data_IF_500161689262
#
_entry.id   IF_500161689262
#
_cell.length_a   1.000
_cell.length_b   1.000
_cell.length_c   1.000
_cell.angle_alpha   90.00
_cell.angle_beta   90.00
_cell.angle_gamma   90.00
#
_symmetry.space_group_name_H-M   'P 1'
#
loop_
_entity.id
_entity.type
_entity.pdbx_description
1 polymer ?
#
# COMPACT_ATOMS: atom_id res chain seq x y z
N UNK A 1 10.00 -18.68 47.97
CA UNK A 1 8.45 -18.57 47.07
C UNK A 1 8.99 -17.54 45.69
N UNK A 2 8.91 -18.67 44.94
CA UNK A 2 9.34 -18.33 43.36
C UNK A 2 8.46 -19.20 42.49
N UNK A 3 7.49 -18.08 41.92
CA UNK A 3 6.77 -18.68 40.73
C UNK A 3 6.33 -17.00 40.11
N UNK A 4 7.37 -16.44 39.64
CA UNK A 4 6.75 -15.67 38.69
C UNK A 4 7.17 -16.30 37.16
N UNK A 5 5.54 -16.09 36.53
CA UNK A 5 4.97 -16.55 35.14
C UNK A 5 5.95 -15.77 34.26
N UNK A 6 7.31 -16.40 33.90
CA UNK A 6 7.50 -16.33 32.28
C UNK A 6 6.83 -17.70 31.38
N UNK A 7 6.07 -17.91 31.06
CA UNK A 7 5.24 -18.93 30.36
C UNK A 7 6.22 -18.46 29.19
N UNK A 8 7.22 -19.64 28.91
CA UNK A 8 7.76 -19.75 27.84
C UNK A 8 7.20 -19.75 26.52
N UNK A 9 7.58 -18.66 25.78
CA UNK A 9 7.20 -18.22 24.63
C UNK A 9 6.19 -19.59 23.70
N UNK A 10 5.48 -19.60 23.52
CA UNK A 10 4.91 -21.29 23.71
C UNK A 10 5.91 -21.35 22.13
N UNK A 11 6.07 -22.56 21.91
CA UNK A 11 6.80 -23.41 20.84
C UNK A 11 5.87 -22.52 19.27
N UNK A 12 6.36 -21.77 19.17
CA UNK A 12 5.54 -20.98 17.58
C UNK A 12 6.34 -22.58 16.76
N UNK A 13 4.88 -23.14 16.30
CA UNK A 13 4.78 -24.12 15.86
C UNK A 13 5.21 -23.50 14.39
N UNK A 14 5.83 -23.52 13.90
CA UNK A 14 6.65 -23.00 12.99
C UNK A 14 6.71 -23.66 11.41
N UNK A 15 5.70 -23.47 10.68
CA UNK A 15 5.61 -24.08 9.33
C UNK A 15 6.76 -24.18 9.08
N UNK A 16 6.73 -24.86 8.52
CA UNK A 16 8.11 -25.29 6.90
C UNK A 16 8.54 -23.51 6.42
N UNK A 17 7.22 -23.14 6.10
CA UNK A 17 7.20 -22.08 5.56
C UNK A 17 8.13 -21.09 6.29
N UNK A 18 7.74 -21.01 7.50
CA UNK A 18 8.24 -19.75 8.63
C UNK A 18 9.63 -20.33 8.75
N UNK A 19 10.23 -21.38 8.97
CA UNK A 19 11.47 -21.67 8.81
C UNK A 19 12.06 -21.82 7.57
N UNK A 20 11.51 -21.73 6.24
CA UNK A 20 12.18 -20.92 5.01
C UNK A 20 12.42 -19.58 4.85
N UNK A 21 11.33 -19.04 5.34
CA UNK A 21 11.37 -17.72 5.41
C UNK A 21 12.43 -16.96 6.60
N UNK A 22 13.10 -17.38 7.80
CA UNK A 22 13.99 -17.34 9.20
C UNK A 22 15.51 -17.42 8.08
N UNK A 23 15.34 -18.77 7.52
CA UNK A 23 16.39 -18.90 6.39
C UNK A 23 16.74 -17.98 5.11
N UNK A 24 15.81 -17.57 4.60
CA UNK A 24 15.78 -16.72 3.37
C UNK A 24 16.49 -14.92 4.64
N UNK A 25 16.20 -15.07 5.27
CA UNK A 25 16.26 -13.66 6.23
C UNK A 25 17.99 -14.04 6.73
N UNK A 26 19.06 -14.85 6.62
CA UNK A 26 20.04 -14.46 6.80
C UNK A 26 20.99 -13.64 5.96
N UNK A 27 21.55 -12.90 6.30
CA UNK A 27 22.93 -11.73 5.29
C UNK A 27 23.26 -12.75 3.99
N UNK A 28 23.71 -13.94 4.59
CA UNK A 28 24.89 -14.85 3.62
C UNK A 28 23.65 -15.40 2.23
N UNK A 29 22.39 -15.90 2.66
CA UNK A 29 21.43 -16.53 1.91
C UNK A 29 20.83 -15.68 0.74
N UNK A 30 21.11 -13.94 1.33
CA UNK A 30 20.66 -12.97 0.37
C UNK A 30 21.95 -12.46 -0.39
N UNK A 31 22.97 -13.15 -0.13
CA UNK A 31 24.55 -12.77 -0.96
C UNK A 31 23.94 -13.93 -2.22
N UNK A 32 23.90 -15.20 -1.81
CA UNK A 32 23.77 -16.12 -2.64
C UNK A 32 22.06 -15.85 -3.40
N UNK A 33 21.28 -15.16 -3.22
CA UNK A 33 20.06 -15.09 -3.68
C UNK A 33 20.24 -13.82 -4.56
N UNK A 34 20.93 -12.47 -4.25
CA UNK A 34 21.73 -11.62 -5.12
C UNK A 34 22.32 -11.74 -6.24
N UNK A 35 23.53 -13.32 -5.91
CA UNK A 35 23.73 -13.86 -6.91
C UNK A 35 23.24 -14.65 -7.69
N UNK A 36 22.04 -15.34 -6.98
CA UNK A 36 20.78 -16.27 -7.79
C UNK A 36 20.43 -15.31 -8.84
N UNK A 37 19.86 -13.99 -8.80
CA UNK A 37 19.05 -12.87 -9.46
C UNK A 37 20.37 -12.21 -10.15
N UNK A 38 21.77 -12.17 -9.85
CA UNK A 38 22.94 -11.38 -11.21
C UNK A 38 22.47 -12.60 -11.83
N UNK A 39 22.59 -14.07 -11.24
CA UNK A 39 22.41 -15.16 -12.65
C UNK A 39 21.77 -15.37 -13.16
N UNK A 40 20.58 -15.17 -12.50
CA UNK A 40 18.96 -15.26 -13.13
C UNK A 40 18.94 -14.45 -14.29
N UNK A 41 19.24 -12.98 -13.82
CA UNK A 41 19.35 -11.97 -15.03
C UNK A 41 20.51 -12.31 -15.80
N UNK A 42 21.58 -12.90 -15.40
CA UNK A 42 22.61 -13.50 -16.66
C UNK A 42 22.31 -14.07 -17.24
N UNK A 43 21.18 -15.34 -16.89
CA UNK A 43 20.39 -16.23 -17.98
C UNK A 43 19.27 -15.48 -18.47
N UNK A 44 18.93 -15.17 -17.68
CA UNK A 44 17.94 -14.09 -18.95
C UNK A 44 18.41 -13.11 -19.93
N UNK A 45 19.51 -12.64 -19.60
CA UNK A 45 20.17 -11.74 -19.97
C UNK A 45 20.82 -12.78 -21.72
N UNK A 46 20.92 -14.03 -21.46
CA UNK A 46 21.79 -15.14 -22.80
C UNK A 46 20.68 -15.49 -23.15
N UNK A 47 19.36 -15.94 -22.53
CA UNK A 47 18.02 -16.67 -23.05
C UNK A 47 17.01 -16.22 -23.64
N UNK A 48 16.86 -14.65 -23.26
CA UNK A 48 15.91 -13.65 -24.00
C UNK A 48 16.23 -12.73 -24.62
N UNK A 49 15.64 -12.80 -26.19
CA UNK A 49 15.75 -11.18 -26.71
C UNK A 49 15.63 -10.22 -25.63
N UNK A 50 16.59 -8.72 -26.25
CA UNK A 50 17.27 -7.96 -25.17
C UNK A 50 15.99 -7.05 -25.26
N UNK A 51 14.67 -6.50 -25.93
CA UNK A 51 13.91 -6.22 -25.57
C UNK A 51 12.61 -6.91 -24.49
N UNK A 52 12.43 -8.16 -24.13
CA UNK A 52 12.12 -8.78 -23.15
C UNK A 52 12.59 -7.96 -21.58
N UNK A 53 14.03 -7.65 -21.50
CA UNK A 53 14.69 -6.73 -21.01
C UNK A 53 14.07 -5.64 -20.29
N UNK A 54 13.56 -4.71 -21.35
CA UNK A 54 13.11 -3.39 -21.26
C UNK A 54 11.60 -3.64 -20.25
N UNK A 55 11.47 -4.61 -20.39
CA UNK A 55 9.91 -5.05 -19.89
C UNK A 55 10.12 -5.61 -18.39
N UNK A 56 10.79 -6.88 -18.64
CA UNK A 56 10.95 -7.70 -17.53
C UNK A 56 11.45 -6.87 -16.55
N UNK A 57 12.50 -6.36 -16.42
CA UNK A 57 13.54 -5.89 -15.03
C UNK A 57 12.39 -4.96 -14.53
N UNK A 58 11.91 -3.83 -15.20
CA UNK A 58 10.91 -3.10 -14.06
C UNK A 58 9.90 -3.70 -13.62
N UNK A 59 9.33 -4.90 -13.72
CA UNK A 59 8.39 -5.76 -13.47
C UNK A 59 8.63 -6.93 -12.23
N UNK A 60 9.49 -7.02 -12.66
CA UNK A 60 10.44 -8.34 -11.71
C UNK A 60 11.43 -7.02 -10.53
N UNK A 61 11.66 -6.19 -10.95
CA UNK A 61 12.04 -5.49 -9.44
C UNK A 61 10.66 -4.69 -8.65
N UNK A 62 9.49 -4.17 -9.58
CA UNK A 62 8.61 -3.96 -8.50
C UNK A 62 7.80 -5.04 -8.07
N UNK A 63 7.29 -6.42 -8.78
CA UNK A 63 6.80 -7.25 -8.26
C UNK A 63 7.27 -8.00 -7.52
N UNK A 64 8.62 -8.33 -7.57
CA UNK A 64 9.95 -9.86 -7.30
C UNK A 64 10.29 -9.27 -5.92
N UNK A 65 11.28 -8.08 -6.35
CA UNK A 65 12.32 -7.19 -5.32
C UNK A 65 12.02 -6.66 -4.46
N UNK A 66 10.89 -5.28 -4.26
CA UNK A 66 10.59 -4.15 -3.51
C UNK A 66 9.49 -5.14 -2.73
N UNK A 67 8.81 -6.05 -2.79
CA UNK A 67 8.16 -7.14 -1.65
C UNK A 67 8.99 -7.74 -0.94
N UNK A 68 9.83 -8.22 -1.52
CA UNK A 68 10.67 -9.45 -1.23
C UNK A 68 12.03 -8.32 0.22
N UNK A 69 12.41 -7.06 -0.49
CA UNK A 69 13.12 -6.19 0.59
C UNK A 69 11.96 -5.58 1.37
N UNK A 70 10.89 -5.25 1.10
CA UNK A 70 9.80 -4.57 2.34
C UNK A 70 9.36 -5.61 3.38
N UNK A 71 9.39 -7.13 3.04
CA UNK A 71 9.14 -8.53 3.65
C UNK A 71 10.19 -8.58 4.43
N UNK A 72 11.72 -8.42 4.14
CA UNK A 72 12.93 -8.50 4.89
C UNK A 72 13.01 -7.48 5.94
N UNK A 73 13.14 -6.28 5.70
CA UNK A 73 13.16 -5.64 6.62
C UNK A 73 12.26 -5.99 7.50
N UNK A 74 11.36 -6.15 7.30
CA UNK A 74 9.82 -6.17 8.55
C UNK A 74 10.62 -7.09 9.30
N UNK A 75 11.13 -7.99 8.58
CA UNK A 75 11.67 -9.71 9.28
C UNK A 75 12.52 -9.60 10.64
N UNK A 76 13.72 -8.49 9.92
CA UNK A 76 15.01 -8.25 10.78
C UNK A 76 14.57 -6.95 11.60
N UNK A 77 13.30 -6.24 11.48
CA UNK A 77 12.56 -5.15 12.72
C UNK A 77 12.41 -6.30 13.78
N UNK A 78 11.23 -6.98 12.99
CA UNK A 78 10.85 -7.88 14.57
C UNK A 78 11.41 -8.61 15.14
N UNK A 79 12.88 -9.06 14.36
CA UNK A 79 13.82 -9.92 15.25
C UNK A 79 14.68 -9.10 16.41
N UNK A 80 14.66 -7.84 15.87
CA UNK A 80 16.06 -7.57 16.53
C UNK A 80 15.01 -6.46 17.64
N UNK A 81 13.72 -6.35 17.48
CA UNK A 81 12.53 -5.93 18.86
C UNK A 81 12.49 -7.27 19.39
N UNK A 82 11.98 -8.63 19.06
CA UNK A 82 12.27 -9.76 19.70
C UNK A 82 13.54 -9.67 20.71
N UNK A 83 14.69 -9.35 20.38
CA UNK A 83 15.81 -9.49 20.56
C UNK A 83 16.01 -8.23 21.88
N UNK A 84 15.15 -7.56 22.02
CA UNK A 84 15.57 -6.14 22.82
C UNK A 84 16.28 -5.12 22.67
N UNK A 85 16.96 -5.63 21.08
CA UNK A 85 17.79 -4.42 20.23
C UNK A 85 17.14 -2.59 20.05
N UNK A 86 15.67 -3.49 19.64
CA UNK A 86 14.64 -2.23 18.99
C UNK A 86 13.62 -2.13 19.99
N UNK A 87 13.54 -0.90 20.83
CA UNK A 87 12.04 -0.78 21.61
C UNK A 87 11.16 -1.19 20.06
N UNK A 88 9.85 -1.75 21.13
CA UNK A 88 8.97 -2.01 20.64
C UNK A 88 8.27 -0.43 20.49
N UNK A 89 7.74 0.28 19.35
CA UNK A 89 7.48 1.29 19.11
C UNK A 89 5.67 1.49 20.29
N UNK A 90 5.80 2.47 20.95
CA UNK A 90 4.43 2.23 21.65
C UNK A 90 3.04 2.52 20.69
N UNK A 91 1.80 1.69 20.89
CA UNK A 91 0.60 2.10 19.86
C UNK A 91 0.16 3.57 19.89
N UNK A 92 0.44 3.84 18.86
CA UNK A 92 0.01 5.75 18.45
C UNK A 92 -0.93 5.55 18.97
N UNK A 93 -1.57 6.64 19.86
CA UNK A 93 -2.96 6.69 20.00
C UNK A 93 -3.21 8.18 19.61
N UNK A 94 -4.68 8.05 19.01
CA UNK A 94 -5.08 9.64 18.61
C UNK A 94 -4.80 10.48 19.68
N UNK A 95 -4.10 11.25 19.24
CA UNK A 95 -4.05 12.67 20.02
C UNK A 95 -5.56 13.39 20.23
N UNK A 96 -6.59 13.86 21.40
CA UNK A 96 -7.46 14.32 21.91
C UNK A 96 -7.93 15.69 21.23
N UNK A 97 -7.00 15.92 20.18
CA UNK A 97 -7.77 17.52 19.14
C UNK A 97 -7.85 16.99 18.06
N UNK A 98 -7.40 15.90 17.57
CA UNK A 98 -7.81 14.81 16.25
C UNK A 98 -9.22 14.31 16.21
N UNK A 99 -10.28 14.08 17.49
CA UNK A 99 -11.33 13.99 17.73
C UNK A 99 -12.26 15.16 17.58
N UNK A 100 -11.73 16.92 18.10
CA UNK A 100 -12.79 17.86 17.70
C UNK A 100 -13.42 18.14 16.51
N UNK A 101 -14.44 18.61 16.37
CA UNK A 101 -15.59 18.19 15.51
C UNK A 101 -15.09 19.22 14.09
N UNK A 102 -14.33 20.51 14.69
CA UNK A 102 -13.80 21.37 13.84
C UNK A 102 -12.33 20.95 13.12
N UNK A 103 -11.49 20.59 13.60
CA UNK A 103 -10.06 20.05 13.03
C UNK A 103 -10.55 19.14 12.20
N UNK A 104 -11.42 17.80 12.48
CA UNK A 104 -11.55 16.49 11.53
C UNK A 104 -12.80 17.36 10.43
N UNK A 105 -13.35 18.39 10.33
CA UNK A 105 -14.04 18.88 9.35
C UNK A 105 -12.80 19.35 8.29
N UNK A 106 -11.89 20.23 9.11
CA UNK A 106 -10.72 20.57 8.31
C UNK A 106 -9.97 19.86 7.32
N UNK A 107 -9.61 18.67 8.05
CA UNK A 107 -8.80 17.37 7.82
C UNK A 107 -9.56 17.24 6.91
N UNK A 108 -11.07 16.59 6.92
CA UNK A 108 -11.65 16.43 5.61
C UNK A 108 -11.84 16.82 4.38
N UNK A 109 -11.82 18.23 4.49
CA UNK A 109 -11.92 19.47 3.50
C UNK A 109 -10.69 19.15 2.71
N UNK A 110 -9.23 19.40 3.48
CA UNK A 110 -7.97 19.16 3.63
C UNK A 110 -7.53 17.96 2.52
N UNK A 111 -8.12 16.72 3.06
CA UNK A 111 -7.57 15.61 2.41
C UNK A 111 -8.26 16.13 1.07
N UNK A 112 -9.69 15.65 0.87
CA UNK A 112 -10.57 15.81 -0.19
C UNK A 112 -9.76 17.02 -1.58
N UNK A 113 -9.05 17.82 -0.87
CA UNK A 113 -8.27 18.81 -1.53
C UNK A 113 -7.43 18.62 -2.22
N UNK A 114 -6.58 17.46 -1.42
CA UNK A 114 -5.57 17.16 -1.53
C UNK A 114 -5.68 16.00 -2.61
N UNK A 115 -6.74 15.43 -2.69
CA UNK A 115 -7.13 14.29 -3.66
C UNK A 115 -7.39 14.54 -4.86
N UNK A 116 -8.04 15.60 -4.69
CA UNK A 116 -8.08 16.66 -6.29
C UNK A 116 -7.14 17.15 -6.93
N UNK A 117 -6.02 17.73 -6.05
CA UNK A 117 -4.65 17.98 -6.38
C UNK A 117 -4.00 17.54 -7.41
N UNK A 118 -3.77 16.47 -6.19
CA UNK A 118 -3.04 14.68 -6.73
C UNK A 118 -4.01 14.32 -8.13
N UNK A 119 -5.05 14.39 -8.53
CA UNK A 119 -5.99 13.73 -9.69
C UNK A 119 -5.23 14.83 -10.69
N UNK A 120 -5.72 16.25 -10.32
CA UNK A 120 -4.81 16.93 -11.70
C UNK A 120 -3.62 16.62 -12.50
N UNK A 121 -3.04 16.60 -11.34
CA UNK A 121 -1.34 15.90 -11.87
C UNK A 121 -1.32 14.60 -12.53
N UNK A 122 -2.27 13.81 -11.48
CA UNK A 122 -2.37 12.57 -12.14
C UNK A 122 -3.01 12.34 -13.44
N UNK A 123 -4.40 13.31 -13.41
CA UNK A 123 -4.72 12.98 -15.48
C UNK A 123 -3.52 13.70 -15.95
N UNK A 124 -3.06 14.93 -16.04
CA UNK A 124 -2.20 14.98 -16.98
C UNK A 124 -1.02 14.44 -17.40
N UNK A 125 -0.74 13.47 -15.58
CA UNK A 125 1.09 12.68 -16.06
C UNK A 125 0.04 11.67 -16.77
N UNK A 126 -0.79 10.83 -16.48
CA UNK A 126 -1.60 9.45 -17.54
C UNK A 126 -2.10 10.19 -19.04
N UNK A 127 -2.63 11.22 -18.76
CA UNK A 127 -2.93 11.80 -20.68
C UNK A 127 -1.94 12.28 -21.17
N UNK A 128 -0.28 12.19 -21.39
CA UNK A 128 0.93 12.50 -21.09
C UNK A 128 1.61 11.84 -21.66
N UNK A 129 1.72 10.24 -20.56
CA UNK A 129 1.64 9.24 -20.37
C UNK A 129 0.83 7.89 -21.42
N UNK A 130 -0.28 8.09 -21.56
CA UNK A 130 -1.23 7.63 -22.93
C UNK A 130 -0.77 8.58 -24.57
N UNK A 131 -0.51 9.63 -24.15
CA UNK A 131 0.06 10.57 -25.63
C UNK A 131 1.38 9.79 -25.66
N UNK A 132 2.14 9.43 -24.81
CA UNK A 132 3.74 9.14 -25.23
C UNK A 132 3.36 7.49 -25.58
N UNK A 133 2.60 6.70 -24.59
CA UNK A 133 2.42 5.18 -25.49
C UNK A 133 1.53 5.07 -26.79
N UNK A 134 0.67 6.20 -26.78
CA UNK A 134 0.20 5.95 -28.68
C UNK A 134 0.87 6.77 -29.35
N UNK A 135 2.28 7.92 -29.24
CA UNK A 135 2.96 7.84 -30.06
C UNK A 135 4.10 6.69 -29.67
N UNK A 136 4.25 6.13 -29.48
CA UNK A 136 5.46 4.87 -29.12
C UNK A 136 4.57 3.81 -30.21
N UNK A 137 3.68 3.50 -30.81
CA UNK A 137 3.20 2.70 -31.78
C UNK A 137 3.67 3.14 -32.89
N UNK A 138 3.72 4.19 -33.05
CA UNK A 138 4.34 5.15 -34.65
C UNK A 138 6.37 5.25 -34.33
N UNK A 139 7.05 4.92 -33.44
CA UNK A 139 8.14 4.88 -33.49
C UNK A 139 8.49 3.22 -33.83
N UNK A 140 9.80 3.55 -34.78
CA UNK A 140 10.70 2.12 -34.88
C UNK A 140 11.07 1.63 -33.95
N UNK A 141 10.57 0.20 -33.29
CA UNK A 141 10.82 -0.63 -31.98
C UNK A 141 11.60 -1.32 -32.65
N UNK A 142 13.07 -1.26 -33.60
CA UNK A 142 13.79 -2.03 -33.69
C UNK A 142 13.96 -3.25 -32.56
N UNK A 143 14.07 -3.26 -31.53
CA UNK A 143 13.99 -4.37 -30.42
C UNK A 143 12.76 -4.90 -30.01
N UNK A 144 12.23 -4.24 -30.07
CA UNK A 144 10.29 -4.82 -29.38
C UNK A 144 9.85 -5.63 -31.05
N UNK A 145 9.57 -6.72 -30.72
CA UNK A 145 8.24 -7.31 -31.87
C UNK A 145 7.15 -6.45 -31.74
N UNK A 146 6.79 -5.90 -32.88
CA UNK A 146 5.53 -5.20 -32.81
C UNK A 146 3.72 -5.61 -32.58
N UNK A 147 4.14 -6.81 -32.58
CA UNK A 147 3.14 -8.18 -31.96
C UNK A 147 3.22 -8.14 -30.66
N UNK A 148 3.95 -8.15 -29.94
CA UNK A 148 4.43 -7.78 -28.57
C UNK A 148 4.32 -6.03 -28.23
N UNK A 149 4.71 -5.63 -28.71
CA UNK A 149 4.68 -3.78 -28.38
C UNK A 149 3.13 -3.20 -28.26
N UNK A 150 2.41 -3.99 -29.37
CA UNK A 150 1.21 -3.22 -29.55
C UNK A 150 0.31 -3.52 -28.39
N UNK A 151 -0.06 -4.69 -28.81
CA UNK A 151 -0.92 -5.18 -27.32
C UNK A 151 -0.75 -4.87 -25.77
N UNK A 152 0.53 -4.62 -25.75
CA UNK A 152 1.20 -3.69 -24.30
C UNK A 152 1.02 -2.41 -24.21
N UNK A 153 0.41 -1.92 -25.33
CA UNK A 153 0.52 0.17 -25.44
C UNK A 153 -0.52 -0.15 -25.56
N UNK A 154 -1.72 -0.47 -26.15
CA UNK A 154 -2.58 -0.34 -26.47
C UNK A 154 -3.56 -1.18 -24.76
N UNK A 155 -2.71 -2.29 -23.92
CA UNK A 155 -3.24 -2.03 -22.86
C UNK A 155 -3.28 -1.54 -22.03
N UNK A 156 -1.85 -0.88 -21.48
CA UNK A 156 -1.34 -0.27 -20.75
C UNK A 156 -2.09 1.16 -21.15
N UNK A 157 -2.51 2.10 -22.17
CA UNK A 157 -3.29 2.61 -22.38
C UNK A 157 -4.40 2.83 -22.25
N UNK A 158 -5.30 1.03 -22.50
CA UNK A 158 -6.14 1.67 -22.36
C UNK A 158 -6.83 1.25 -20.96
N UNK A 159 -5.69 0.67 -19.91
CA UNK A 159 -5.64 0.31 -18.58
C UNK A 159 -5.58 2.11 -17.80
N UNK A 160 -5.23 2.57 -18.62
CA UNK A 160 -4.58 4.51 -18.02
C UNK A 160 -5.71 4.78 -18.12
N UNK A 161 -6.43 5.02 -19.34
CA UNK A 161 -7.77 5.73 -19.79
C UNK A 161 -8.84 5.47 -18.92
N UNK A 162 -8.81 4.12 -18.70
CA UNK A 162 -10.07 3.42 -17.74
C UNK A 162 -10.08 3.88 -16.61
N UNK A 163 -8.99 3.83 -16.01
CA UNK A 163 -8.47 4.30 -14.22
C UNK A 163 -8.73 6.39 -14.60
N UNK A 164 -8.68 6.78 -15.35
CA UNK A 164 -8.84 8.04 -15.53
C UNK A 164 -10.20 8.82 -15.82
N UNK A 165 -10.71 7.72 -16.64
CA UNK A 165 -12.37 7.89 -17.45
C UNK A 165 -13.32 7.52 -16.32
N UNK A 166 -13.04 6.64 -15.48
CA UNK A 166 -14.05 5.73 -14.51
C UNK A 166 -13.76 5.62 -13.11
N UNK A 167 -12.69 5.05 -13.12
CA UNK A 167 -12.85 4.81 -11.87
C UNK A 167 -12.09 6.00 -10.84
N UNK A 168 -11.42 6.89 -10.98
CA UNK A 168 -11.01 8.25 -10.29
C UNK A 168 -12.10 8.82 -10.10
N UNK A 169 -12.94 9.17 -11.03
CA UNK A 169 -14.40 10.27 -11.41
C UNK A 169 -15.18 9.47 -10.13
N UNK A 170 -15.68 7.89 -10.35
CA UNK A 170 -16.68 7.53 -9.45
C UNK A 170 -16.04 7.26 -7.95
N UNK A 171 -14.79 7.42 -7.77
CA UNK A 171 -14.37 7.36 -6.25
C UNK A 171 -14.04 8.97 -5.73
N UNK A 172 -14.24 9.99 -7.01
CA UNK A 172 -14.48 11.33 -5.94
C UNK A 172 -15.50 11.55 -5.77
N UNK A 173 -16.24 10.97 -6.77
CA UNK A 173 -17.79 11.27 -6.46
C UNK A 173 -18.02 10.52 -4.87
N UNK A 174 -17.65 9.47 -4.59
CA UNK A 174 -18.24 8.53 -3.42
C UNK A 174 -17.59 9.46 -2.48
N UNK A 175 -15.95 10.11 -2.18
CA UNK A 175 -15.38 10.90 -1.09
C UNK A 175 -16.18 12.26 -1.05
N UNK A 176 -16.78 12.95 -2.41
CA UNK A 176 -17.71 14.24 -1.83
C UNK A 176 -18.60 14.31 -1.01
N UNK A 177 -19.69 12.39 -1.72
CA UNK A 177 -20.81 12.11 -0.82
C UNK A 177 -20.15 11.62 0.48
N UNK A 178 -18.99 11.05 0.67
CA UNK A 178 -18.90 10.89 2.46
C UNK A 178 -18.54 11.76 2.96
N UNK A 179 -17.70 13.08 2.74
CA UNK A 179 -17.79 14.41 3.09
C UNK A 179 -18.89 15.25 3.11
N UNK A 180 -19.76 15.32 2.30
CA UNK A 180 -21.28 15.84 2.67
C UNK A 180 -21.76 15.44 2.95
N UNK A 181 -21.86 14.45 3.59
CA UNK A 181 -22.71 13.35 4.44
C UNK A 181 -22.10 13.55 5.94
N UNK A 182 -20.78 13.15 5.88
CA UNK A 182 -20.01 13.35 7.69
C UNK A 182 -20.37 15.52 7.94
N UNK A 183 -20.66 16.39 6.55
CA UNK A 183 -20.81 17.92 7.05
C UNK A 183 -22.30 17.81 7.77
N UNK A 184 -23.14 17.25 6.87
CA UNK A 184 -24.12 16.86 7.29
C UNK A 184 -24.72 15.90 8.54
N UNK A 185 -23.71 15.66 9.28
CA UNK A 185 -24.08 14.53 10.08
C UNK A 185 -24.55 13.25 9.86
N UNK A 186 -24.92 12.96 9.06
CA UNK A 186 -25.23 11.63 8.44
C UNK A 186 -24.28 10.65 8.31
N UNK A 187 -23.17 10.60 8.28
CA UNK A 187 -22.21 9.70 7.95
C UNK A 187 -21.04 9.63 9.52
N UNK A 188 -21.27 8.40 9.63
CA UNK A 188 -20.49 8.16 11.07
C UNK A 188 -19.40 7.99 11.17
N UNK A 189 -18.60 8.47 12.30
CA UNK A 189 -17.19 8.58 12.88
C UNK A 189 -16.72 7.29 13.96
N UNK A 190 -15.67 6.29 13.47
CA UNK A 190 -15.22 5.23 14.29
C UNK A 190 -14.09 5.16 14.57
N UNK A 191 -13.59 5.19 15.84
CA UNK A 191 -12.44 4.72 16.04
C UNK A 191 -12.17 3.19 15.77
N UNK A 192 -11.17 2.68 14.89
CA UNK A 192 -10.52 1.69 14.59
C UNK A 192 -9.38 1.51 14.83
N UNK A 193 -8.43 0.32 15.11
CA UNK A 193 -6.60 0.38 14.58
C UNK A 193 -6.50 -0.21 13.48
N UNK A 194 -5.10 -0.30 13.11
CA UNK A 194 -4.81 -1.08 12.54
C UNK A 194 -4.27 -2.40 12.65
N UNK A 195 -4.81 -3.31 11.97
CA UNK A 195 -4.35 -4.82 12.80
C UNK A 195 -2.82 -5.39 11.83
N UNK A 196 -3.30 -5.13 9.87
CA UNK A 196 -2.09 -5.61 9.46
C UNK A 196 -1.96 -4.41 8.62
N UNK A 197 -0.33 -4.75 7.50
CA UNK A 197 -0.28 -3.76 6.44
C UNK A 197 -0.06 -5.10 5.51
N UNK A 198 -0.83 -5.03 4.15
CA UNK A 198 -0.84 -6.11 3.25
C UNK A 198 -0.41 -5.19 1.79
N UNK A 199 0.46 -5.18 1.68
CA UNK A 199 1.46 -4.48 0.47
C UNK A 199 1.18 -3.47 0.14
N UNK A 200 1.23 -2.15 1.24
CA UNK A 200 1.04 -1.25 1.37
C UNK A 200 -0.37 -0.66 1.84
N UNK A 201 -1.46 -1.71 1.72
CA UNK A 201 -3.28 -1.71 2.52
C UNK A 201 -3.24 -1.70 3.40
N UNK A 202 -3.94 -1.09 4.39
CA UNK A 202 -3.37 -1.31 5.78
C UNK A 202 -5.36 -1.92 6.26
N UNK A 203 -5.02 -2.83 6.85
CA UNK A 203 -5.99 -3.30 7.66
C UNK A 203 -6.73 -2.89 8.58
N UNK A 204 -7.95 -2.32 8.52
CA UNK A 204 -8.21 -1.44 10.03
C UNK A 204 -9.79 -2.30 10.68
N UNK A 205 -9.44 -2.49 11.88
CA UNK A 205 -10.93 -3.14 12.65
C UNK A 205 -11.29 -2.07 13.48
N UNK A 206 -12.20 -1.96 13.54
CA UNK A 206 -13.30 -1.18 14.59
C UNK A 206 -13.81 -2.20 15.72
N UNK A 207 -13.33 -1.63 17.00
CA UNK A 207 -13.54 -2.51 18.27
C UNK A 207 -14.74 -3.13 18.74
N UNK A 208 -16.36 -2.68 17.85
CA UNK A 208 -17.55 -2.96 17.98
C UNK A 208 -17.28 -3.57 16.78
N UNK A 209 -17.26 -4.34 16.39
CA UNK A 209 -17.87 -4.91 15.00
C UNK A 209 -16.35 -5.71 14.58
N UNK A 210 -17.25 -7.53 14.78
CA UNK A 210 -16.16 -8.52 14.59
C UNK A 210 -15.84 -8.55 12.48
N UNK A 211 -16.00 -7.01 11.85
CA UNK A 211 -15.52 -7.68 10.12
C UNK A 211 -14.12 -6.70 10.57
N UNK A 212 -13.49 -6.74 9.71
CA UNK A 212 -12.26 -6.25 9.22
C UNK A 212 -12.44 -6.04 7.89
N UNK A 213 -11.66 -5.00 7.38
CA UNK A 213 -11.84 -3.92 6.30
C UNK A 213 -10.65 -3.80 5.66
N UNK A 214 -9.95 -4.17 4.55
CA UNK A 214 -8.60 -3.60 3.77
C UNK A 214 -9.01 -2.66 3.48
N UNK A 215 -8.11 -1.61 3.78
CA UNK A 215 -8.58 0.09 2.75
C UNK A 215 -7.93 0.34 1.74
N UNK A 216 -8.43 -0.17 0.84
CA UNK A 216 -7.21 -0.07 -0.80
C UNK A 216 -7.49 1.46 -1.28
N UNK A 217 -6.74 1.81 -1.63
CA UNK A 217 -6.70 3.28 -2.73
C UNK A 217 -5.96 2.27 -3.90
N UNK A 218 -6.62 2.13 -4.69
CA UNK A 218 -5.76 1.94 -6.40
C UNK A 218 -4.50 2.26 -7.02
N UNK A 219 -4.61 3.77 -6.48
CA UNK A 219 -3.36 4.49 -7.09
C UNK A 219 -2.96 5.18 -6.00
N UNK A 220 -2.87 4.80 -4.59
CA UNK A 220 -1.80 5.87 -3.49
C UNK A 220 -1.83 5.38 -2.46
N UNK A 221 -0.95 5.06 -2.28
CA UNK A 221 -0.44 4.38 -1.00
C UNK A 221 -0.23 5.26 0.81
N UNK A 222 -1.63 4.10 1.47
CA UNK A 222 -1.44 5.69 2.89
C UNK A 222 -0.10 5.25 3.32
N UNK A 223 0.18 6.88 3.80
CA UNK A 223 1.16 7.47 4.20
C UNK A 223 1.73 7.59 5.36
N UNK A 224 2.57 6.44 6.10
CA UNK A 224 3.37 6.59 7.06
C UNK A 224 2.24 6.14 8.69
N UNK A 225 1.29 4.95 8.51
CA UNK A 225 0.36 4.45 8.67
C UNK A 225 1.47 3.25 9.46
N UNK A 226 0.94 2.71 10.44
CA UNK A 226 1.66 1.43 11.07
C UNK A 226 0.47 0.41 11.78
N UNK A 227 1.10 -0.64 11.64
CA UNK A 227 0.19 -1.77 12.76
C UNK A 227 0.23 -1.04 14.04
N UNK A 228 -0.82 -1.67 14.13
CA UNK A 228 -1.21 -0.86 16.18
C UNK A 228 -1.43 0.42 16.50
N UNK A 229 -1.43 1.27 15.51
CA UNK A 229 -2.15 2.72 15.51
C UNK A 229 -3.87 2.57 15.48
N UNK A 230 -4.10 3.63 16.32
CA UNK A 230 -5.46 4.09 16.71
C UNK A 230 -5.51 4.94 15.06
N UNK A 231 -6.84 5.00 14.54
CA UNK A 231 -7.34 5.51 13.60
C UNK A 231 -8.61 5.84 13.81
N UNK A 232 -9.37 6.84 13.24
CA UNK A 232 -10.31 7.76 13.39
C UNK A 232 -10.75 7.35 11.43
N UNK A 233 -12.04 6.73 11.31
CA UNK A 233 -12.43 6.61 10.18
C UNK A 233 -13.59 7.22 10.22
N UNK A 234 -13.58 7.84 8.91
CA UNK A 234 -14.58 8.59 8.51
C UNK A 234 -15.45 8.48 7.52
N UNK A 235 -17.36 7.88 7.57
CA UNK A 235 -17.33 6.71 6.34
C UNK A 235 -18.46 5.89 7.01
N UNK A 236 -19.09 5.83 5.95
CA UNK A 236 -20.14 4.66 6.24
C UNK A 236 -19.00 3.09 6.27
N UNK A 237 -18.96 2.40 7.13
CA UNK A 237 -18.34 1.10 7.09
C UNK A 237 -18.92 -0.09 6.85
N UNK A 238 -19.35 -0.39 5.22
CA UNK A 238 -19.77 -1.39 3.99
C UNK A 238 -18.40 -1.44 3.79
N UNK A 239 -18.99 -2.80 3.15
CA UNK A 239 -18.75 -3.31 1.82
C UNK A 239 -18.60 -2.27 0.51
N UNK A 240 -17.24 -1.72 0.01
CA UNK A 240 -17.45 -0.94 -1.39
C UNK A 240 -17.19 0.90 -1.00
N UNK A 241 -17.98 1.12 0.45
CA UNK A 241 -17.92 2.50 0.91
C UNK A 241 -16.51 3.02 0.72
N UNK A 242 -16.31 4.10 0.28
CA UNK A 242 -15.35 5.31 0.50
C UNK A 242 -15.48 6.06 1.40
N UNK A 243 -14.39 5.73 2.52
CA UNK A 243 -14.07 5.83 3.66
C UNK A 243 -12.38 7.04 3.77
N UNK A 244 -12.32 7.98 4.49
CA UNK A 244 -11.67 8.70 5.23
C UNK A 244 -10.99 7.86 6.28
N UNK A 245 -9.55 7.43 6.23
CA UNK A 245 -8.63 7.20 7.16
C UNK A 245 -8.01 8.52 7.75
N UNK A 246 -8.12 8.64 9.00
CA UNK A 246 -7.01 9.71 9.48
C UNK A 246 -6.32 9.58 11.01
N UNK A 247 -5.19 10.03 10.96
CA UNK A 247 -4.12 8.90 12.23
C UNK A 247 -3.03 10.12 12.16
N UNK A 248 -1.90 9.52 13.12
CA UNK A 248 -0.60 10.47 13.13
C UNK A 248 0.64 9.72 12.67
N UNK A 249 1.32 10.22 12.26
CA UNK A 249 2.78 9.52 11.27
C UNK A 249 3.77 9.51 12.75
N UNK A 250 4.76 9.08 11.96
CA UNK A 250 5.94 8.83 13.45
C UNK A 250 6.49 9.99 13.90
N UNK A 251 6.06 10.93 13.45
CA UNK A 251 6.52 12.28 14.13
C UNK A 251 5.17 13.07 14.48
N UNK A 252 4.46 12.33 14.89
CA UNK A 252 3.12 13.39 15.39
C UNK A 252 2.31 14.38 14.52
N UNK A 253 2.70 13.70 13.21
CA UNK A 253 1.54 14.86 12.21
C UNK A 253 0.63 14.07 11.50
N UNK A 254 -0.32 14.74 11.64
CA UNK A 254 -1.73 14.39 10.95
C UNK A 254 -1.58 13.75 9.34
N UNK A 255 -1.69 12.71 9.50
CA UNK A 255 -1.92 12.08 8.26
C UNK A 255 -3.36 11.44 8.04
N UNK A 256 -3.89 11.52 6.36
CA UNK A 256 -5.09 10.96 6.41
C UNK A 256 -4.80 10.35 4.74
N UNK A 257 -5.84 9.43 4.24
CA UNK A 257 -5.92 8.99 3.05
C UNK A 257 -7.57 8.32 2.84
N UNK A 258 -7.35 8.83 1.68
CA UNK A 258 -9.01 8.11 1.40
C UNK A 258 -9.23 6.64 0.94
N UNK A 259 -9.84 5.71 1.10
CA UNK A 259 -9.83 4.32 0.17
C UNK A 259 -11.28 3.88 0.42
N UNK A 260 -11.17 2.62 -0.46
CA UNK A 260 -12.31 2.11 -0.53
C UNK A 260 -12.02 0.85 0.44
N UNK A 261 -13.14 0.12 1.27
CA UNK A 261 -13.44 -0.54 2.54
C UNK A 261 -13.57 -1.86 1.33
N UNK A 262 -12.31 -2.71 1.57
CA UNK A 262 -12.71 -4.36 0.97
C UNK A 262 -12.60 -5.19 2.25
N UNK A 263 -13.34 -6.59 1.86
CA UNK A 263 -13.38 -7.58 3.01
C UNK A 263 -11.96 -8.33 2.85
#
# INVERSE_FOLDING_TARGET
MADGNAEPVERIHRTPVQYLLLVLARPSIWLIWFGGVAVGLAVFSLLLPRWMWTLGSPVYAAAVLVPLCAWRMRVLDSRAVAEGRLAVPEPRRLPAEALEPAALRATVDDALRGLFRYDRVGRYLVLALAVLVFASIFLPTDDIPRWVWIPFVVGGGGWMCWMVLRVIPRFQAAARETRDGFVAGTVPQRVGRIVRINVGDPVVEIPDEETRYEVTCGWSSPPGVRADDEVLVVGEWRRGAVVLVTGVDHKGRPKSFWGELKP
#
